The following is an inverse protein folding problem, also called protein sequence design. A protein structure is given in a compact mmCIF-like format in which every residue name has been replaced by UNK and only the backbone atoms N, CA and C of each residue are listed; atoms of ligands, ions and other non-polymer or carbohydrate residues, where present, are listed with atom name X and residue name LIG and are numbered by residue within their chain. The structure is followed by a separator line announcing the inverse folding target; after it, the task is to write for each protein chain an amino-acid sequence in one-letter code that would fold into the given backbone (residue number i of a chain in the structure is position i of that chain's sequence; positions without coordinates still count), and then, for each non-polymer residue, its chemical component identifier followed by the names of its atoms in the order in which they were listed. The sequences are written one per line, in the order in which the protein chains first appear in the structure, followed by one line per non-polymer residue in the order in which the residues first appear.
data_IF_113834428879
#
_entry.id   IF_113834428879
#
_cell.length_a   1.000
_cell.length_b   1.000
_cell.length_c   1.000
_cell.angle_alpha   90.00
_cell.angle_beta   90.00
_cell.angle_gamma   90.00
#
_symmetry.space_group_name_H-M   'P 1'
#
loop_
_entity.id
_entity.type
_entity.pdbx_description
1 polymer ?
#
# COMPACT_ATOMS: atom_id res chain seq x y z
N UNK A 1 8.81 29.09 -0.43
CA UNK A 1 9.87 28.01 0.84
C UNK A 1 8.38 27.02 1.43
N UNK A 2 9.17 25.63 1.31
CA UNK A 2 8.10 24.80 1.54
C UNK A 2 8.09 24.28 3.04
N UNK A 3 7.64 25.28 3.87
CA UNK A 3 7.27 24.46 5.28
C UNK A 3 6.73 23.06 5.31
N UNK A 4 7.38 21.86 5.81
CA UNK A 4 6.98 21.21 6.27
C UNK A 4 6.61 20.40 8.14
N UNK A 5 5.92 19.75 8.09
CA UNK A 5 4.85 19.66 9.89
C UNK A 5 6.90 18.64 10.03
N UNK A 6 7.20 18.89 11.14
CA UNK A 6 8.26 18.77 12.33
C UNK A 6 8.18 16.94 12.09
N UNK A 7 7.31 16.25 12.45
CA UNK A 7 6.41 15.56 13.02
C UNK A 7 6.86 14.48 11.04
N UNK A 8 6.46 15.32 10.14
CA UNK A 8 6.65 14.50 8.90
C UNK A 8 8.36 14.38 8.57
N UNK A 9 8.96 15.25 8.72
CA UNK A 9 10.74 15.51 8.51
C UNK A 9 11.22 14.49 9.55
N UNK A 10 10.68 14.33 10.74
CA UNK A 10 11.38 13.10 11.46
C UNK A 10 11.09 11.85 11.05
N UNK A 11 10.03 11.77 10.67
CA UNK A 11 9.42 10.63 10.13
C UNK A 11 10.23 9.99 8.51
N UNK A 12 10.51 11.21 7.59
CA UNK A 12 11.08 10.98 6.45
C UNK A 12 13.09 11.01 6.61
N UNK A 13 13.31 11.43 8.21
CA UNK A 13 14.39 11.14 8.04
C UNK A 13 14.84 9.90 8.98
N UNK A 14 13.46 9.11 9.37
CA UNK A 14 14.16 7.85 9.45
C UNK A 14 13.73 7.53 11.41
N UNK A 15 13.45 8.97 11.87
CA UNK A 15 14.13 8.62 13.28
C UNK A 15 12.40 7.59 13.80
N UNK A 16 11.37 7.87 13.31
CA UNK A 16 10.40 6.99 13.77
C UNK A 16 9.02 7.00 12.92
N UNK A 17 7.73 6.68 13.39
CA UNK A 17 6.68 6.60 12.70
C UNK A 17 6.09 7.88 12.96
N UNK A 18 5.21 8.42 12.32
CA UNK A 18 5.02 10.26 12.38
C UNK A 18 4.38 10.28 13.95
N UNK A 19 3.12 9.47 14.20
CA UNK A 19 2.71 8.99 15.46
C UNK A 19 3.37 9.33 16.51
N UNK A 20 4.40 8.41 16.46
CA UNK A 20 5.77 8.24 17.17
C UNK A 20 6.73 9.73 17.80
N UNK A 21 6.97 10.00 16.14
CA UNK A 21 7.35 11.20 16.32
C UNK A 21 6.63 12.66 17.33
N UNK A 22 5.20 12.08 17.21
CA UNK A 22 4.36 13.23 17.79
C UNK A 22 4.74 12.73 19.32
N UNK A 23 4.92 11.89 19.70
CA UNK A 23 5.03 11.39 21.03
C UNK A 23 6.35 12.10 21.74
N UNK A 24 7.72 11.89 20.22
CA UNK A 24 8.77 12.35 20.69
C UNK A 24 8.82 14.13 21.04
N UNK A 25 7.94 14.71 20.57
CA UNK A 25 7.89 16.04 20.41
C UNK A 25 7.01 16.33 21.48
N UNK A 26 6.26 15.65 22.01
CA UNK A 26 5.47 16.10 23.35
C UNK A 26 6.03 15.79 24.73
N UNK A 27 7.03 14.88 24.81
CA UNK A 27 8.34 14.39 25.55
C UNK A 27 9.60 15.07 25.66
N UNK A 28 9.82 16.04 24.71
CA UNK A 28 10.62 17.26 24.75
C UNK A 28 11.87 16.88 23.73
N UNK A 29 11.91 15.71 23.25
CA UNK A 29 13.64 15.22 22.97
C UNK A 29 13.68 15.49 21.86
N UNK A 30 13.09 16.75 21.02
CA UNK A 30 13.55 17.03 19.65
C UNK A 30 13.63 18.67 19.83
N UNK A 31 14.79 19.11 19.52
CA UNK A 31 15.01 20.37 18.99
C UNK A 31 15.38 20.49 18.14
N UNK A 32 14.78 22.40 17.18
CA UNK A 32 14.99 22.85 16.39
C UNK A 32 15.88 24.09 16.80
N UNK A 33 16.90 24.80 15.98
CA UNK A 33 17.54 25.66 16.51
C UNK A 33 17.83 25.98 17.73
N UNK A 34 18.15 24.60 18.49
CA UNK A 34 18.64 24.86 19.72
C UNK A 34 17.27 25.10 20.84
N UNK A 35 16.43 25.30 20.69
CA UNK A 35 15.09 25.46 21.00
C UNK A 35 14.53 24.16 21.15
N UNK A 36 13.51 23.16 22.65
CA UNK A 36 13.31 22.25 22.61
C UNK A 36 12.00 22.45 22.02
N UNK A 37 11.32 21.32 21.31
CA UNK A 37 9.70 22.02 20.88
C UNK A 37 8.91 20.88 21.50
N UNK A 38 7.91 20.93 22.12
CA UNK A 38 7.25 20.41 22.55
C UNK A 38 5.59 20.57 21.92
N UNK A 39 5.30 21.43 20.76
CA UNK A 39 3.70 21.44 20.36
C UNK A 39 4.35 21.05 18.99
N UNK A 40 2.87 20.33 18.98
CA UNK A 40 2.33 19.23 17.90
C UNK A 40 1.88 20.56 16.79
N UNK A 41 2.09 20.17 15.64
CA UNK A 41 1.73 21.05 14.44
C UNK A 41 3.06 22.20 14.02
N UNK A 42 3.95 22.04 14.74
CA UNK A 42 5.00 23.23 14.84
C UNK A 42 5.80 22.85 12.94
N UNK A 43 5.73 23.68 12.00
CA UNK A 43 6.34 23.54 11.23
C UNK A 43 8.27 24.18 10.98
N UNK A 44 8.90 23.37 10.37
CA UNK A 44 10.22 24.07 9.58
C UNK A 44 10.33 23.79 8.45
N UNK A 45 11.31 24.91 7.94
CA UNK A 45 11.88 24.85 6.91
C UNK A 45 13.25 23.67 6.74
N UNK A 46 13.15 22.64 5.99
CA UNK A 46 14.28 21.69 6.15
C UNK A 46 15.72 21.85 5.37
N UNK A 47 15.45 22.92 4.35
CA UNK A 47 16.81 23.92 3.91
C UNK A 47 17.34 24.86 5.06
N UNK A 48 16.84 25.21 6.34
CA UNK A 48 17.32 26.45 7.15
C UNK A 48 17.46 25.98 8.91
N UNK A 49 16.37 25.53 9.16
CA UNK A 49 16.12 24.58 10.54
C UNK A 49 17.25 23.29 10.68
N UNK A 50 18.00 23.60 11.60
CA UNK A 50 18.47 22.62 12.34
C UNK A 50 17.65 21.84 13.28
N UNK A 51 17.67 20.19 12.93
CA UNK A 51 16.57 19.28 13.65
C UNK A 51 17.67 18.98 14.61
N UNK A 52 17.32 18.28 15.63
CA UNK A 52 17.91 17.50 16.71
C UNK A 52 17.04 16.56 17.27
N UNK A 53 17.69 15.04 17.79
CA UNK A 53 16.91 13.82 18.54
C UNK A 53 17.61 13.60 19.49
N UNK A 54 17.34 13.96 20.47
CA UNK A 54 18.46 13.42 21.84
C UNK A 54 19.88 14.14 21.60
N UNK A 55 19.87 15.29 21.05
CA UNK A 55 20.99 16.23 20.55
C UNK A 55 21.88 15.53 19.64
N UNK A 56 21.22 14.62 18.83
CA UNK A 56 21.95 14.28 17.54
C UNK A 56 21.21 14.79 16.33
N UNK A 57 21.81 15.45 15.29
CA UNK A 57 21.30 16.18 13.89
C UNK A 57 20.77 15.00 13.29
N UNK A 58 19.38 15.71 13.00
CA UNK A 58 18.59 14.62 11.88
C UNK A 58 19.19 15.11 10.60
N UNK A 59 19.25 14.83 9.85
CA UNK A 59 19.30 15.03 8.51
C UNK A 59 18.16 14.32 7.32
N UNK A 60 18.16 14.50 6.91
CA UNK A 60 16.85 14.36 6.18
C UNK A 60 17.24 13.33 4.38
N UNK A 61 18.31 13.30 4.39
CA UNK A 61 19.28 12.94 3.06
C UNK A 61 19.10 11.15 3.45
N UNK A 62 18.00 10.28 4.04
CA UNK A 62 18.15 9.30 3.18
C UNK A 62 17.81 9.16 1.76
N UNK A 63 18.71 8.08 1.19
CA UNK A 63 18.65 7.49 -0.07
C UNK A 63 17.10 7.11 -0.23
N UNK A 64 16.32 7.02 -1.37
CA UNK A 64 14.88 6.32 -1.61
C UNK A 64 14.80 5.61 -2.06
N UNK A 65 14.01 4.43 -1.24
CA UNK A 65 13.76 2.76 -1.91
C UNK A 65 12.90 2.44 -2.11
N UNK A 66 12.46 1.80 -3.08
CA UNK A 66 11.45 1.34 -3.65
C UNK A 66 11.48 0.03 -4.01
N UNK A 67 10.65 -0.93 -3.31
CA UNK A 67 10.36 -2.14 -3.45
C UNK A 67 9.29 -2.68 -3.82
N UNK A 68 9.13 -3.84 -5.02
CA UNK A 68 8.42 -4.63 -5.07
C UNK A 68 8.44 -5.83 -4.65
N UNK A 69 7.47 -6.39 -3.55
CA UNK A 69 7.05 -7.41 -2.97
C UNK A 69 5.93 -8.33 -3.84
N UNK A 70 6.44 -10.13 -4.00
CA UNK A 70 5.40 -10.47 -4.50
C UNK A 70 4.38 -11.41 -3.14
N UNK A 71 3.72 -10.32 -2.37
CA UNK A 71 3.54 -11.36 -0.76
C UNK A 71 3.01 -12.52 -1.40
N UNK A 72 3.24 -12.84 -0.31
CA UNK A 72 2.21 -14.15 0.16
C UNK A 72 1.03 -14.26 0.69
N UNK A 73 0.34 -15.80 0.91
CA UNK A 73 -0.83 -15.45 2.25
C UNK A 73 -0.21 -15.10 3.30
N UNK A 74 -0.92 -14.98 4.57
CA UNK A 74 -0.63 -15.71 5.69
C UNK A 74 0.18 -14.16 6.48
N UNK A 75 0.96 -13.14 5.56
CA UNK A 75 1.62 -12.18 6.45
C UNK A 75 0.39 -11.09 6.30
N UNK A 76 0.46 -10.17 7.18
CA UNK A 76 -0.20 -9.05 7.40
C UNK A 76 0.34 -7.75 6.77
N UNK A 77 -0.41 -6.87 6.26
CA UNK A 77 0.42 -5.71 6.00
C UNK A 77 0.30 -4.68 6.61
N UNK A 78 1.40 -4.16 7.52
CA UNK A 78 1.69 -3.98 8.56
C UNK A 78 3.49 -3.36 8.79
N UNK A 79 3.55 -1.99 10.08
CA UNK A 79 4.76 -1.64 9.95
C UNK A 79 5.41 -1.90 11.29
N UNK A 80 3.75 -2.36 12.43
CA UNK A 80 4.10 -2.75 13.79
C UNK A 80 3.72 -4.22 14.29
N UNK A 81 4.18 -4.94 14.49
CA UNK A 81 4.05 -6.30 14.91
C UNK A 81 2.67 -6.08 16.35
N UNK A 82 1.43 -7.17 15.72
CA UNK A 82 0.48 -7.49 16.29
C UNK A 82 0.09 -8.71 16.61
N UNK A 83 -0.10 -9.04 18.09
CA UNK A 83 -0.61 -10.58 18.14
C UNK A 83 0.37 -12.02 17.52
N UNK A 84 1.76 -11.23 17.12
CA UNK A 84 2.77 -12.44 17.11
C UNK A 84 2.43 -12.90 15.39
N UNK A 85 2.08 -12.39 14.86
CA UNK A 85 1.49 -12.38 13.56
C UNK A 85 2.78 -12.06 12.23
N UNK A 86 3.17 -12.80 11.66
CA UNK A 86 4.10 -12.85 10.54
C UNK A 86 3.79 -11.49 9.60
N UNK A 87 4.82 -10.54 9.80
CA UNK A 87 4.68 -8.85 8.96
C UNK A 87 5.16 -9.02 7.98
N UNK A 88 4.53 -8.23 6.82
CA UNK A 88 5.22 -7.82 5.03
C UNK A 88 6.84 -7.69 5.23
N UNK A 89 7.09 -6.86 6.33
CA UNK A 89 8.47 -6.87 6.52
C UNK A 89 9.40 -7.27 6.76
N UNK A 90 9.12 -8.40 7.27
CA UNK A 90 10.13 -9.78 8.08
C UNK A 90 10.79 -10.28 6.62
N UNK A 91 9.93 -10.26 5.35
CA UNK A 91 10.48 -10.98 4.17
C UNK A 91 11.20 -10.20 3.28
N UNK A 92 11.32 -9.29 3.65
CA UNK A 92 11.96 -7.69 2.86
C UNK A 92 13.72 -7.39 4.12
N UNK A 93 14.42 -7.78 3.70
CA UNK A 93 16.22 -7.05 4.17
C UNK A 93 16.59 -6.44 4.28
N UNK A 94 15.98 -5.12 4.56
CA UNK A 94 17.11 -3.68 4.05
C UNK A 94 17.22 -2.98 5.20
N UNK A 95 18.31 -2.46 5.22
CA UNK A 95 19.43 -1.59 6.15
C UNK A 95 18.22 -0.17 6.31
N UNK A 96 17.01 0.25 5.58
CA UNK A 96 16.37 1.16 5.60
C UNK A 96 15.07 0.98 6.36
N UNK A 97 14.30 2.36 7.17
CA UNK A 97 13.18 2.02 7.40
C UNK A 97 11.89 2.37 6.72
N UNK A 98 11.80 0.99 5.69
CA UNK A 98 10.26 1.27 4.55
C UNK A 98 8.85 0.55 5.48
N UNK A 99 7.98 1.25 4.75
CA UNK A 99 6.34 1.32 4.74
C UNK A 99 6.27 0.78 3.79
N UNK A 100 4.76 -0.15 3.68
CA UNK A 100 3.87 -0.46 2.81
C UNK A 100 3.23 0.38 1.93
N UNK A 101 3.47 0.52 1.33
CA UNK A 101 2.34 1.26 0.20
C UNK A 101 0.97 0.97 -0.31
N UNK A 102 -0.11 1.43 0.97
CA UNK A 102 -1.85 0.35 0.86
C UNK A 102 -1.40 -0.58 2.09
N UNK A 103 -1.98 -1.69 1.26
CA UNK A 103 -2.62 -3.00 2.08
C UNK A 103 -2.61 -3.78 0.97
N UNK A 104 -2.81 -5.29 1.43
CA UNK A 104 -3.33 -6.51 0.71
C UNK A 104 -3.67 -7.28 2.50
N UNK A 105 -5.30 -7.95 2.29
CA UNK A 105 -5.58 -8.75 3.27
C UNK A 105 -4.41 -10.02 3.46
N UNK A 106 -4.44 -10.34 4.87
CA UNK A 106 -3.59 -11.20 5.33
C UNK A 106 -3.92 -12.77 4.42
N UNK A 107 -5.14 -12.86 3.31
CA UNK A 107 -5.53 -14.16 2.71
C UNK A 107 -5.69 -13.27 1.35
N UNK A 108 -4.75 -12.52 0.85
CA UNK A 108 -4.38 -11.69 -0.40
C UNK A 108 -2.99 -11.65 -0.32
N UNK A 109 -2.42 -12.17 -1.72
CA UNK A 109 -1.26 -12.20 -2.56
C UNK A 109 -1.27 -11.34 -3.46
N UNK A 110 0.16 -11.33 -3.80
CA UNK A 110 1.08 -10.26 -5.04
C UNK A 110 1.41 -9.30 -4.60
N UNK A 111 1.48 -7.93 -5.58
CA UNK A 111 2.17 -7.02 -5.78
C UNK A 111 1.88 -5.80 -4.32
N UNK A 112 2.87 -5.55 -3.31
CA UNK A 112 2.67 -4.88 -2.95
C UNK A 112 4.14 -3.91 -2.55
N UNK A 113 3.98 -2.53 -2.48
CA UNK A 113 5.18 -1.83 -2.76
C UNK A 113 5.43 -1.57 -1.74
N UNK A 114 6.92 -1.10 -1.43
CA UNK A 114 7.47 -0.73 0.20
C UNK A 114 8.05 0.01 -0.07
N UNK A 115 8.55 1.04 0.77
CA UNK A 115 9.23 2.62 0.33
C UNK A 115 9.28 3.50 1.90
N UNK A 116 10.26 4.13 1.99
CA UNK A 116 10.66 5.04 2.70
C UNK A 116 10.43 6.69 2.32
N UNK A 117 9.79 6.62 1.30
CA UNK A 117 9.29 7.88 0.01
C UNK A 117 7.52 8.17 0.96
N UNK A 118 7.69 8.95 1.85
CA UNK A 118 6.18 9.34 2.06
C UNK A 118 5.38 9.84 0.78
N UNK A 119 5.55 10.77 0.15
CA UNK A 119 5.29 11.47 -1.06
C UNK A 119 4.76 10.59 -2.23
N UNK A 120 5.76 9.42 -2.83
CA UNK A 120 5.35 8.18 -3.27
C UNK A 120 3.99 7.22 -2.45
N UNK A 121 4.33 7.08 -1.37
CA UNK A 121 3.08 6.18 -0.81
C UNK A 121 1.86 7.11 -0.47
N UNK A 122 1.72 8.59 -0.57
CA UNK A 122 0.70 9.36 -0.75
C UNK A 122 -0.27 9.57 -2.47
N UNK A 123 1.22 9.54 -3.32
CA UNK A 123 0.82 9.51 -4.73
C UNK A 123 0.08 8.27 -5.21
N UNK A 124 0.28 6.94 -4.72
CA UNK A 124 0.26 5.46 -4.91
C UNK A 124 -1.10 5.25 -4.09
N UNK A 125 -1.51 6.17 -3.04
CA UNK A 125 -3.15 5.55 -1.96
C UNK A 125 -4.05 6.84 -2.02
N UNK A 126 -3.66 8.10 -2.45
CA UNK A 126 -4.63 8.62 -2.84
C UNK A 126 -5.99 8.80 -3.29
N UNK A 127 -6.82 8.38 -3.23
CA UNK A 127 -8.24 8.33 -4.53
C UNK A 127 -8.11 9.22 -5.28
N UNK A 128 -7.45 10.47 -5.56
CA UNK A 128 -7.63 11.38 -6.42
C UNK A 128 -6.49 10.78 -7.87
N UNK A 129 -5.32 9.61 -7.22
CA UNK A 129 -4.75 9.58 -8.21
C UNK A 129 -4.69 8.35 -9.34
N UNK A 130 -6.29 7.67 -8.78
CA UNK A 130 -6.80 6.32 -9.97
C UNK A 130 -5.80 5.69 -10.09
N UNK A 131 -5.02 5.04 -9.38
CA UNK A 131 -3.91 4.15 -9.80
C UNK A 131 -4.29 3.07 -9.83
N UNK A 132 -4.42 2.38 -11.28
CA UNK A 132 -5.37 0.78 -11.52
C UNK A 132 -4.61 -0.23 -10.48
N UNK A 133 -5.51 -1.29 -10.16
CA UNK A 133 -4.76 -2.27 -9.52
C UNK A 133 -5.39 -3.71 -9.88
N UNK A 134 -4.65 -4.17 -10.27
CA UNK A 134 -5.15 -5.39 -11.21
C UNK A 134 -5.14 -6.56 -10.44
N UNK A 135 -6.39 -7.63 -10.76
CA UNK A 135 -6.21 -8.59 -10.01
C UNK A 135 -6.90 -10.07 -10.93
N UNK A 136 -5.94 -11.10 -10.23
CA UNK A 136 -6.46 -12.56 -10.66
C UNK A 136 -7.53 -12.96 -9.41
N UNK A 137 -8.51 -13.56 -9.50
CA UNK A 137 -9.79 -13.69 -9.02
C UNK A 137 -10.15 -14.98 -9.25
N UNK A 138 -10.23 -16.10 -8.34
CA UNK A 138 -10.94 -17.47 -8.79
C UNK A 138 -11.94 -17.43 -7.73
N UNK A 139 -13.13 -18.16 -8.18
CA UNK A 139 -14.23 -17.64 -7.56
C UNK A 139 -15.04 -18.75 -7.29
N UNK A 140 -16.18 -19.29 -6.63
CA UNK A 140 -16.75 -20.81 -6.65
C UNK A 140 -17.82 -20.32 -7.58
N UNK A 141 -18.26 -21.26 -8.34
CA UNK A 141 -19.23 -21.32 -9.43
C UNK A 141 -18.85 -21.01 -10.48
N UNK A 142 -19.69 -21.01 -12.20
CA UNK A 142 -19.35 -20.43 -13.28
C UNK A 142 -20.23 -18.87 -13.49
N UNK A 143 -19.25 -17.95 -13.66
CA UNK A 143 -19.70 -16.71 -13.81
C UNK A 143 -19.96 -16.58 -15.21
N UNK A 144 -21.60 -15.79 -15.44
CA UNK A 144 -22.21 -15.42 -16.37
C UNK A 144 -21.78 -14.17 -17.06
N UNK A 145 -22.19 -14.12 -18.45
CA UNK A 145 -22.56 -13.24 -19.20
C UNK A 145 -22.91 -11.57 -18.29
N UNK A 146 -23.92 -11.57 -18.09
CA UNK A 146 -24.58 -10.61 -17.09
C UNK A 146 -23.63 -10.11 -15.83
N UNK A 147 -23.63 -11.10 -15.19
CA UNK A 147 -22.81 -11.17 -13.84
C UNK A 147 -21.33 -10.55 -14.11
N UNK A 148 -20.74 -10.54 -15.26
CA UNK A 148 -19.36 -9.59 -15.77
C UNK A 148 -19.74 -8.28 -16.16
N UNK A 149 -21.08 -8.07 -16.58
CA UNK A 149 -21.22 -6.66 -17.13
C UNK A 149 -21.54 -6.26 -15.47
N UNK A 150 -22.43 -6.52 -14.68
CA UNK A 150 -22.83 -5.90 -13.36
C UNK A 150 -21.16 -5.58 -12.63
N UNK A 151 -20.27 -6.31 -12.96
CA UNK A 151 -19.10 -5.83 -12.12
C UNK A 151 -18.29 -4.94 -13.24
N UNK A 152 -17.99 -4.67 -14.17
CA UNK A 152 -18.18 -3.53 -15.13
C UNK A 152 -18.50 -2.29 -14.71
N UNK A 153 -19.88 -2.26 -14.85
CA UNK A 153 -20.61 -1.35 -14.15
C UNK A 153 -20.28 -0.46 -13.15
N UNK A 154 -20.06 -1.50 -12.03
CA UNK A 154 -20.02 -1.13 -10.47
C UNK A 154 -20.99 -1.87 -9.77
N UNK A 155 -20.89 -2.56 -8.67
CA UNK A 155 -22.07 -3.36 -7.78
C UNK A 155 -22.16 -2.21 -6.86
N UNK A 156 -23.58 -2.68 -5.59
CA UNK A 156 -23.28 -2.47 -4.55
C UNK A 156 -22.70 -3.15 -3.74
N UNK A 157 -21.86 -2.34 -2.75
CA UNK A 157 -20.87 -3.48 -1.68
C UNK A 157 -21.36 -2.55 -0.06
N UNK A 158 -20.95 -2.94 0.98
CA UNK A 158 -20.99 -2.26 2.16
C UNK A 158 -22.61 -1.13 2.00
N UNK A 159 -23.86 -1.88 2.41
CA UNK A 159 -24.97 -0.98 2.25
C UNK A 159 -25.06 -0.40 1.48
N UNK A 160 -24.22 0.69 0.93
CA UNK A 160 -24.69 2.55 0.74
C UNK A 160 -23.62 2.72 -0.40
N UNK A 161 -22.74 1.51 -0.89
CA UNK A 161 -21.40 2.20 -1.55
C UNK A 161 -21.54 0.89 -2.96
N UNK A 162 -21.68 2.04 -4.56
CA UNK A 162 -21.70 1.75 -5.78
C UNK A 162 -20.40 1.65 -5.40
N UNK A 163 -19.66 0.57 -5.98
CA UNK A 163 -18.11 0.65 -6.84
C UNK A 163 -18.36 1.59 -8.18
N UNK A 164 -17.15 1.90 -8.32
CA UNK A 164 -16.83 2.39 -9.48
C UNK A 164 -16.40 1.26 -10.75
N UNK A 165 -16.56 2.26 -12.11
CA UNK A 165 -16.74 1.02 -13.03
C UNK A 165 -15.43 0.05 -13.18
N UNK A 166 -15.36 -1.18 -13.49
CA UNK A 166 -14.37 -1.61 -13.11
C UNK A 166 -13.74 -2.63 -14.98
N UNK A 167 -12.67 -2.85 -15.35
CA UNK A 167 -12.40 -3.51 -16.31
C UNK A 167 -12.08 -5.23 -15.83
N UNK A 168 -13.40 -5.58 -16.46
CA UNK A 168 -12.89 -7.53 -16.25
C UNK A 168 -13.56 -8.33 -17.14
N UNK A 169 -12.59 -9.14 -17.17
CA UNK A 169 -11.98 -10.12 -18.39
C UNK A 169 -12.13 -11.50 -17.73
N UNK A 170 -12.64 -12.84 -18.23
CA UNK A 170 -12.68 -14.25 -17.86
C UNK A 170 -11.42 -14.41 -18.36
N UNK A 171 -10.75 -15.22 -17.48
CA UNK A 171 -9.09 -15.86 -17.92
C UNK A 171 -9.31 -17.38 -18.65
N UNK A 172 -10.52 -18.06 -17.78
CA UNK A 172 -10.19 -19.12 -17.80
C UNK A 172 -12.10 -20.01 -16.75
N UNK A 173 -13.02 -20.71 -17.30
CA UNK A 173 -13.68 -21.77 -17.01
C UNK A 173 -13.13 -23.08 -16.79
N UNK A 174 -13.51 -23.43 -15.78
CA UNK A 174 -13.67 -24.96 -15.14
C UNK A 174 -15.06 -25.27 -14.78
N UNK A 175 -15.32 -25.98 -15.74
CA UNK A 175 -16.78 -26.73 -15.68
C UNK A 175 -16.72 -27.74 -14.85
N UNK A 176 -15.89 -29.11 -15.24
CA UNK A 176 -16.10 -30.04 -13.97
C UNK A 176 -15.86 -29.35 -12.37
N UNK A 177 -15.04 -28.53 -12.05
CA UNK A 177 -14.76 -28.13 -10.70
C UNK A 177 -15.56 -27.04 -10.32
N UNK A 178 -16.84 -26.69 -11.16
CA UNK A 178 -17.63 -25.53 -11.19
C UNK A 178 -16.40 -24.05 -10.86
N UNK A 179 -15.72 -23.75 -11.46
CA UNK A 179 -14.49 -22.64 -10.58
C UNK A 179 -14.55 -21.67 -11.87
N UNK A 180 -14.47 -20.36 -11.87
CA UNK A 180 -13.82 -19.65 -12.95
C UNK A 180 -13.17 -18.53 -12.21
N UNK A 181 -11.92 -18.34 -13.16
CA UNK A 181 -11.28 -17.31 -13.15
C UNK A 181 -11.28 -16.23 -13.99
N UNK A 182 -11.13 -14.94 -13.44
CA UNK A 182 -11.76 -13.85 -13.47
C UNK A 182 -10.67 -12.89 -13.45
N UNK A 183 -10.23 -11.50 -14.05
CA UNK A 183 -9.36 -10.46 -13.92
C UNK A 183 -10.00 -9.33 -13.60
N UNK A 184 -9.47 -8.64 -12.28
CA UNK A 184 -10.53 -7.51 -12.24
C UNK A 184 -9.26 -6.34 -12.20
N UNK A 185 -9.54 -5.34 -12.83
CA UNK A 185 -8.67 -3.99 -12.89
C UNK A 185 -9.82 -2.77 -11.75
N UNK A 186 -9.38 -2.55 -10.73
CA UNK A 186 -9.89 -1.13 -10.02
C UNK A 186 -9.04 -0.04 -10.03
N UNK A 187 -9.64 1.48 -9.46
CA UNK A 187 -8.50 1.85 -9.38
C UNK A 187 -8.91 2.84 -7.90
N UNK A 188 -9.84 2.89 -7.47
CA UNK A 188 -9.67 2.85 -5.79
C UNK A 188 -9.80 1.45 -5.30
N UNK A 189 -9.84 1.68 -3.61
CA UNK A 189 -9.39 0.59 -2.64
C UNK A 189 -9.93 0.53 -1.42
N UNK A 190 -11.74 0.27 -1.49
CA UNK A 190 -12.12 0.18 -0.34
C UNK A 190 -11.98 -0.83 0.51
N UNK A 191 -12.20 -0.95 1.68
CA UNK A 191 -11.73 -2.40 2.40
C UNK A 191 -12.75 -3.51 1.81
N UNK A 192 -11.73 -4.42 1.67
CA UNK A 192 -11.99 -6.16 0.82
C UNK A 192 -12.65 -5.73 -0.63
N UNK A 193 -12.54 -4.79 -1.26
CA UNK A 193 -13.47 -4.27 -2.16
C UNK A 193 -13.56 -5.32 -3.41
N UNK A 194 -12.89 -6.13 -3.98
CA UNK A 194 -12.86 -6.95 -5.27
C UNK A 194 -13.66 -8.18 -4.00
N UNK A 195 -13.56 -8.57 -3.15
CA UNK A 195 -13.74 -9.89 -2.35
C UNK A 195 -15.47 -9.68 -2.75
N UNK A 196 -15.57 -8.36 -2.10
CA UNK A 196 -17.02 -7.66 -1.46
C UNK A 196 -17.68 -7.97 -2.87
N UNK A 197 -17.00 -7.46 -4.06
CA UNK A 197 -18.10 -7.52 -6.15
C UNK A 197 -17.96 -8.58 -6.29
N UNK A 198 -17.12 -9.60 -5.74
CA UNK A 198 -17.35 -10.75 -6.42
C UNK A 198 -19.20 -11.47 -5.06
N UNK A 199 -19.04 -10.67 -4.39
CA UNK A 199 -19.97 -11.57 -3.40
C UNK A 199 -21.23 -10.57 -3.49
N UNK A 200 -21.39 -9.44 -3.74
CA UNK A 200 -22.29 -8.70 -4.82
C UNK A 200 -23.07 -9.13 -6.00
N UNK A 201 -22.27 -9.93 -6.79
CA UNK A 201 -22.83 -11.26 -7.99
C UNK A 201 -22.89 -12.99 -7.74
N UNK A 202 -22.78 -13.07 -6.24
CA UNK A 202 -23.54 -14.27 -5.36
C UNK A 202 -22.43 -15.30 -6.05
N UNK A 203 -21.06 -15.00 -5.96
CA UNK A 203 -19.93 -15.61 -5.73
C UNK A 203 -18.82 -15.93 -4.99
N UNK A 204 -18.55 -16.42 -4.00
CA UNK A 204 -17.50 -16.90 -2.99
C UNK A 204 -16.18 -16.71 -3.75
N UNK A 205 -15.26 -15.80 -3.54
CA UNK A 205 -13.82 -15.58 -3.72
C UNK A 205 -13.02 -16.67 -3.14
N UNK A 206 -12.49 -17.83 -3.84
CA UNK A 206 -11.51 -18.97 -3.27
C UNK A 206 -10.30 -18.75 -3.20
N UNK A 207 -9.56 -17.45 -4.38
CA UNK A 207 -8.61 -17.10 -4.36
C UNK A 207 -7.98 -16.24 -4.91
N UNK A 208 -7.21 -14.59 -4.57
CA UNK A 208 -7.38 -13.34 -4.63
C UNK A 208 -6.01 -13.02 -4.70
N UNK A 209 -5.28 -12.58 -6.01
CA UNK A 209 -4.13 -12.29 -5.86
C UNK A 209 -4.00 -11.20 -7.14
N UNK A 210 -2.99 -9.90 -6.34
CA UNK A 210 -3.28 -8.58 -6.97
C UNK A 210 -1.63 -8.79 -7.72
N UNK A 211 -1.73 -8.90 -9.17
CA UNK A 211 -0.88 -9.20 -10.18
C UNK A 211 -0.57 -8.23 -10.46
N UNK A 212 -0.52 -6.78 -10.66
CA UNK A 212 -0.32 -5.70 -10.87
C UNK A 212 -0.80 -4.31 -9.96
N UNK A 213 0.05 -3.11 -10.05
CA UNK A 213 -0.10 -1.88 -9.35
C UNK A 213 0.10 -1.04 -10.89
N UNK A 214 -0.43 -0.31 -11.17
CA UNK A 214 -0.13 0.26 -12.35
C UNK A 214 0.10 -0.52 -13.59
N UNK A 215 1.44 0.00 -14.12
CA UNK A 215 2.67 -0.98 -14.73
C UNK A 215 3.43 -2.22 -13.65
N UNK A 216 3.28 -2.00 -12.83
CA UNK A 216 4.87 -3.02 -12.36
C UNK A 216 3.58 -3.74 -12.30
N UNK A 217 4.49 -4.86 -12.41
CA UNK A 217 3.48 -6.20 -12.39
C UNK A 217 4.45 -7.50 -11.39
N UNK A 218 4.31 -8.75 -11.16
CA UNK A 218 5.15 -9.61 -10.19
C UNK A 218 5.49 -10.86 -10.89
N UNK A 219 5.25 -10.87 -12.41
CA UNK A 219 5.28 -11.99 -13.13
C UNK A 219 6.77 -12.68 -12.82
N UNK A 220 7.49 -11.81 -12.29
CA UNK A 220 9.29 -12.83 -12.20
C UNK A 220 9.13 -13.07 -11.31
N UNK A 221 8.26 -12.65 -10.37
CA UNK A 221 9.02 -12.91 -8.90
C UNK A 221 8.16 -13.93 -8.81
N UNK A 222 8.52 -14.86 -7.64
CA UNK A 222 7.91 -16.26 -6.84
C UNK A 222 7.14 -15.39 -5.68
N UNK A 223 6.38 -16.38 -4.96
CA UNK A 223 5.29 -16.14 -3.71
C UNK A 223 6.58 -15.44 -2.70
N UNK A 224 7.08 -14.62 -1.62
CA UNK A 224 7.77 -14.15 -1.05
C UNK A 224 9.11 -13.62 -1.62
N UNK A 225 9.06 -13.62 -2.50
CA UNK A 225 10.57 -13.02 -3.38
C UNK A 225 9.86 -11.04 -3.87
N UNK A 226 10.96 -10.50 -4.01
CA UNK A 226 10.94 -9.06 -3.93
C UNK A 226 12.59 -8.77 -4.55
N UNK A 227 11.93 -7.83 -5.35
CA UNK A 227 13.14 -6.91 -5.92
C UNK A 227 13.05 -5.13 -5.64
N UNK A 228 14.15 -4.66 -6.04
CA UNK A 228 13.91 -3.11 -6.27
C UNK A 228 13.37 -2.51 -7.55
N UNK A 229 12.21 -1.53 -7.49
CA UNK A 229 12.00 -1.36 -8.63
C UNK A 229 13.32 -0.11 -9.36
N UNK A 230 12.95 0.04 -10.60
CA UNK A 230 13.75 0.46 -11.66
C UNK A 230 13.40 1.98 -11.72
N UNK A 231 14.57 3.17 -11.71
CA UNK A 231 14.21 4.49 -11.68
C UNK A 231 12.89 4.93 -12.38
N UNK A 232 12.96 4.02 -13.93
CA UNK A 232 11.84 3.95 -15.13
C UNK A 232 10.31 3.98 -14.53
N UNK A 233 9.98 2.58 -13.60
CA UNK A 233 9.19 2.29 -13.01
C UNK A 233 8.78 3.20 -11.96
N UNK A 234 9.66 3.93 -11.45
CA UNK A 234 9.20 4.92 -10.16
C UNK A 234 8.70 6.11 -11.04
N UNK A 235 9.33 6.97 -11.80
CA UNK A 235 8.96 7.95 -12.38
C UNK A 235 7.90 8.03 -13.38
N UNK A 236 7.54 6.29 -13.46
CA UNK A 236 5.92 6.49 -14.45
C UNK A 236 4.47 7.05 -13.08
N UNK A 237 5.15 6.77 -12.17
CA UNK A 237 4.12 7.49 -11.23
C UNK A 237 4.24 8.67 -10.53
N UNK A 238 5.37 9.39 -10.21
CA UNK A 238 5.90 10.59 -10.41
C UNK A 238 5.07 11.95 -11.18
#
# INVERSE_FOLDING_TARGET
MEEIRLQKYLASAGVASRRKCEELILEGKIEVNGKIITELGTKIDPKKDEVKYNGKIVKSEEEKVYILLNKPIGYVTTAKEQFGRDMVLDLVKVNKRIVPVGRLDMYTSGALILTNDGEFVNRLTHPSHEIDKTYNVTVKGIVTKEEIENLKKGVLIDDDYITKPAKVKILKIDEEKKISRIQITIHEGKNRQVRKMCEAIGKKVLALHRCKIGNIDVKSLKLGEWRYLSQKEVEKFL
#
